data_IF_128406966675
#
_entry.id   IF_128406966675
#
_cell.length_a   1.000
_cell.length_b   1.000
_cell.length_c   1.000
_cell.angle_alpha   90.00
_cell.angle_beta   90.00
_cell.angle_gamma   90.00
#
_symmetry.space_group_name_H-M   'P 1'
#
loop_
_entity.id
_entity.type
_entity.pdbx_description
1 polymer ?
#
# COMPACT_ATOMS: atom_id res chain seq x y z
N UNK A 1 17.41 -7.04 -4.78
CA UNK A 1 18.54 -6.64 -5.77
C UNK A 1 18.20 -5.36 -6.26
N UNK A 2 16.93 -5.32 -6.60
CA UNK A 2 16.23 -4.59 -7.79
C UNK A 2 15.85 -3.04 -7.52
N UNK A 3 17.14 -2.18 -7.26
CA UNK A 3 16.92 -1.37 -6.57
C UNK A 3 16.84 0.39 -8.19
N UNK A 4 15.81 1.12 -7.66
CA UNK A 4 15.69 2.46 -8.32
C UNK A 4 15.49 3.46 -7.37
N UNK A 5 15.58 4.82 -7.71
CA UNK A 5 15.68 6.01 -7.57
C UNK A 5 13.96 6.57 -7.25
N UNK A 6 13.97 7.27 -6.07
CA UNK A 6 12.56 7.80 -5.71
C UNK A 6 12.47 8.90 -5.04
N UNK A 7 11.61 10.48 -5.58
CA UNK A 7 11.82 11.35 -4.56
C UNK A 7 11.80 11.41 -3.36
N UNK A 8 12.79 12.50 -3.16
CA UNK A 8 12.83 12.84 -1.31
C UNK A 8 12.75 13.91 -1.41
N UNK A 9 12.35 14.20 0.11
CA UNK A 9 12.30 15.68 1.03
C UNK A 9 13.54 15.91 1.12
N UNK A 10 14.01 16.93 1.21
CA UNK A 10 15.16 17.39 1.77
C UNK A 10 16.37 17.27 0.69
N UNK A 11 16.48 16.79 0.14
CA UNK A 11 17.62 16.80 -1.07
C UNK A 11 18.75 15.89 -0.89
N UNK A 12 18.40 14.38 -0.33
CA UNK A 12 18.91 12.83 0.16
C UNK A 12 18.50 12.25 -0.93
N UNK A 13 19.42 11.42 -1.45
CA UNK A 13 19.39 10.40 -2.22
C UNK A 13 18.38 9.04 -1.43
N UNK A 14 17.28 9.10 -2.13
CA UNK A 14 16.37 7.92 -1.55
C UNK A 14 16.37 6.64 -2.73
N UNK A 15 16.35 5.20 -2.21
CA UNK A 15 16.10 4.16 -3.12
C UNK A 15 15.50 3.36 -2.71
N UNK A 16 14.70 2.58 -3.84
CA UNK A 16 13.43 1.65 -3.04
C UNK A 16 14.01 0.47 -3.90
N UNK A 17 13.20 -0.66 -3.26
CA UNK A 17 13.53 -2.21 -4.51
C UNK A 17 11.95 -2.58 -4.46
N UNK A 18 11.85 -3.26 -5.70
CA UNK A 18 11.04 -4.53 -6.03
C UNK A 18 10.53 -5.41 -5.14
N UNK A 19 11.57 -5.57 -4.15
CA UNK A 19 11.36 -6.36 -3.18
C UNK A 19 11.07 -6.18 -2.18
N UNK A 20 11.00 -4.54 -1.71
CA UNK A 20 10.32 -3.92 -0.34
C UNK A 20 8.89 -3.69 -0.97
N UNK A 21 8.79 -3.14 -2.98
CA UNK A 21 7.36 -3.23 -2.94
C UNK A 21 6.96 -4.41 -3.04
N UNK A 22 7.31 -5.13 -3.59
CA UNK A 22 6.39 -6.86 -3.03
C UNK A 22 6.15 -6.99 -1.45
N UNK A 23 7.10 -6.62 -0.34
CA UNK A 23 6.76 -6.63 0.72
C UNK A 23 5.39 -5.63 1.20
N UNK A 24 4.93 -4.41 0.68
CA UNK A 24 4.32 -3.71 0.68
C UNK A 24 3.19 -4.32 0.20
N UNK A 25 2.93 -4.63 -1.17
CA UNK A 25 1.38 -5.33 -1.72
C UNK A 25 1.25 -6.70 -0.30
N UNK A 26 2.22 -7.57 0.41
CA UNK A 26 1.74 -8.74 0.20
C UNK A 26 0.83 -7.94 2.32
N UNK A 27 1.85 -7.37 2.75
CA UNK A 27 1.25 -6.75 4.19
C UNK A 27 0.51 -6.27 3.98
N UNK A 28 0.27 -5.13 3.59
CA UNK A 28 -0.50 -4.10 3.18
C UNK A 28 -2.30 -5.03 2.70
N UNK A 29 -1.61 -5.81 2.07
CA UNK A 29 -3.58 -6.58 1.71
C UNK A 29 -3.67 -7.87 2.75
N UNK A 30 -2.39 -8.01 3.82
CA UNK A 30 -2.85 -9.08 4.80
C UNK A 30 -3.48 -7.97 5.52
N UNK A 31 -3.25 -7.02 6.28
CA UNK A 31 -3.97 -5.66 6.96
C UNK A 31 -4.69 -5.58 6.75
N UNK A 32 -4.94 -4.96 5.39
CA UNK A 32 -6.53 -5.10 5.03
C UNK A 32 -7.50 -5.96 5.20
N UNK A 33 -6.97 -7.35 4.56
CA UNK A 33 -7.91 -8.26 4.89
C UNK A 33 -8.37 -8.51 6.18
N UNK A 34 -7.47 -8.74 7.15
CA UNK A 34 -7.62 -8.90 8.65
C UNK A 34 -8.51 -7.42 9.46
N UNK A 35 -8.01 -6.44 8.87
CA UNK A 35 -9.43 -5.41 9.11
C UNK A 35 -10.97 -5.51 8.85
N UNK A 36 -11.01 -5.88 7.28
CA UNK A 36 -12.62 -5.88 6.53
C UNK A 36 -12.60 -7.31 7.45
N UNK A 37 -12.12 -8.88 7.90
CA UNK A 37 -12.64 -9.67 7.94
C UNK A 37 -13.06 -9.36 9.79
N UNK A 38 -12.61 -8.37 10.32
CA UNK A 38 -12.87 -8.30 11.69
C UNK A 38 -13.93 -7.37 11.70
N UNK A 39 -13.97 -6.40 11.03
CA UNK A 39 -15.18 -5.66 10.90
C UNK A 39 -17.12 -6.38 10.07
N UNK A 40 -16.57 -7.65 9.69
CA UNK A 40 -17.74 -8.95 8.92
C UNK A 40 -17.93 -8.44 7.51
N UNK A 41 -16.77 -7.75 6.90
CA UNK A 41 -17.38 -7.99 5.63
C UNK A 41 -16.91 -9.32 4.89
N UNK A 42 -18.21 -9.76 3.79
CA UNK A 42 -17.82 -11.21 3.09
C UNK A 42 -16.79 -11.41 2.79
N UNK A 43 -15.95 -12.76 3.00
CA UNK A 43 -14.34 -13.21 2.51
C UNK A 43 -14.24 -12.91 1.10
N UNK A 44 -15.62 -12.84 -0.06
CA UNK A 44 -14.44 -12.53 -1.09
C UNK A 44 -14.63 -11.02 -1.37
N UNK A 45 -15.57 -10.31 -0.58
CA UNK A 45 -15.40 -8.44 -0.61
C UNK A 45 -14.35 -8.22 0.17
N UNK A 46 -13.61 -8.76 1.48
CA UNK A 46 -12.85 -8.42 1.83
C UNK A 46 -11.47 -8.83 1.05
N UNK A 47 -11.35 -9.94 0.68
CA UNK A 47 -9.91 -10.17 -0.18
C UNK A 47 -9.68 -9.85 -1.28
N UNK A 48 -10.99 -9.03 -2.16
CA UNK A 48 -11.13 -8.30 -3.46
C UNK A 48 -10.33 -6.93 -3.02
N UNK A 49 -11.08 -6.14 -1.99
CA UNK A 49 -10.61 -5.06 -1.27
C UNK A 49 -9.43 -5.09 -0.82
N UNK A 50 -9.09 -6.13 -0.13
CA UNK A 50 -7.83 -6.29 0.34
C UNK A 50 -6.41 -6.33 -0.88
N UNK A 51 -6.61 -7.26 -1.45
CA UNK A 51 -5.81 -6.88 -2.37
C UNK A 51 -5.34 -5.53 -3.66
N UNK A 52 -6.46 -5.07 -3.64
CA UNK A 52 -6.49 -3.75 -4.54
C UNK A 52 -6.09 -2.40 -3.15
N UNK A 53 -5.93 -2.55 -2.07
CA UNK A 53 -5.48 -1.88 -1.02
C UNK A 53 -3.59 -2.17 -1.04
N UNK A 54 -3.47 -3.68 -1.29
CA UNK A 54 -1.85 -3.80 -1.10
C UNK A 54 -1.85 -3.56 -2.78
N UNK A 55 -2.19 -3.62 -4.00
CA UNK A 55 -1.45 -3.07 -4.81
C UNK A 55 -1.23 -1.80 -4.95
N UNK A 56 -2.14 -1.13 -4.87
CA UNK A 56 -2.59 0.25 -4.81
C UNK A 56 -1.81 1.11 -4.07
N UNK A 57 -1.56 0.69 -2.92
CA UNK A 57 -0.32 1.18 -1.53
C UNK A 57 1.08 0.88 -2.15
N UNK A 58 1.13 -0.04 -3.11
CA UNK A 58 2.52 -0.26 -3.43
C UNK A 58 2.92 0.28 -4.82
N UNK A 59 2.06 0.76 -5.34
CA UNK A 59 1.76 1.88 -6.54
C UNK A 59 2.53 2.95 -6.49
N UNK A 60 1.66 3.65 -5.05
CA UNK A 60 2.11 4.80 -4.12
C UNK A 60 3.51 5.09 -3.57
N UNK A 61 3.49 3.84 -2.80
CA UNK A 61 4.98 3.81 -2.27
C UNK A 61 5.89 4.19 -3.63
N UNK A 62 5.87 3.46 -4.57
CA UNK A 62 6.70 3.60 -5.90
C UNK A 62 6.81 4.95 -6.40
N UNK A 63 6.16 5.67 -5.90
CA UNK A 63 5.68 7.54 -6.31
C UNK A 63 6.20 8.25 -5.20
N UNK A 64 5.62 8.05 -4.26
CA UNK A 64 5.89 8.71 -2.81
C UNK A 64 6.92 8.68 -2.77
N UNK A 65 7.36 10.25 -2.32
CA UNK A 65 8.55 11.01 -1.59
C UNK A 65 8.56 10.44 -0.16
N UNK A 66 10.27 10.05 -0.33
CA UNK A 66 10.95 9.16 0.58
C UNK A 66 10.15 9.81 2.38
N UNK A 67 9.99 9.62 3.31
CA UNK A 67 9.22 10.38 4.32
C UNK A 67 7.59 10.37 4.70
N UNK A 68 7.19 10.49 3.04
CA UNK A 68 5.87 10.61 3.34
C UNK A 68 4.75 9.37 3.15
N UNK A 69 6.19 8.35 2.46
CA UNK A 69 5.53 7.02 2.26
C UNK A 69 4.60 5.57 3.09
N UNK A 70 4.93 6.50 4.44
CA UNK A 70 3.92 5.44 5.66
C UNK A 70 2.12 6.40 5.66
N UNK A 71 1.98 7.29 5.99
CA UNK A 71 1.07 8.53 5.49
C UNK A 71 0.21 8.58 4.30
N UNK A 72 1.41 8.16 2.94
CA UNK A 72 0.77 8.12 1.75
C UNK A 72 0.10 6.74 1.67
N UNK A 73 0.78 5.23 1.73
CA UNK A 73 0.41 4.32 1.92
C UNK A 73 -1.03 3.96 2.32
N UNK A 74 -1.29 4.85 3.72
CA UNK A 74 -1.87 4.63 4.57
C UNK A 74 -3.67 5.56 4.01
N UNK A 75 -3.37 6.40 3.62
CA UNK A 75 -4.13 7.19 3.25
C UNK A 75 -4.74 6.62 1.79
N UNK A 76 -3.74 5.60 0.84
CA UNK A 76 -4.03 4.96 -0.36
C UNK A 76 -4.87 3.54 -0.44
N UNK A 77 -4.47 3.30 0.95
CA UNK A 77 -5.29 1.95 1.54
C UNK A 77 -6.77 2.60 1.59
N UNK A 78 -6.95 3.23 2.58
CA UNK A 78 -8.18 3.67 3.25
C UNK A 78 -9.36 4.43 2.12
N UNK A 79 -8.52 4.82 0.95
CA UNK A 79 -9.25 5.70 -0.18
C UNK A 79 -9.82 5.04 -0.73
N UNK A 80 -8.68 4.07 -1.23
CA UNK A 80 -9.47 2.16 -1.98
C UNK A 80 -10.50 1.79 -1.50
N UNK A 81 -10.59 1.23 0.04
CA UNK A 81 -11.50 0.74 0.79
C UNK A 81 -12.55 1.70 0.64
N UNK A 82 -12.44 2.73 0.60
CA UNK A 82 -13.53 3.36 0.47
C UNK A 82 -14.36 3.85 -0.88
N UNK A 83 -13.53 3.69 -1.59
CA UNK A 83 -14.40 3.81 -3.04
C UNK A 83 -14.95 2.37 -3.56
N UNK A 84 -14.29 1.42 -3.07
CA UNK A 84 -14.38 -0.82 -3.37
C UNK A 84 -15.95 -0.72 -2.67
N UNK A 85 -16.09 -0.02 -1.04
CA UNK A 85 -16.96 -0.48 -0.35
C UNK A 85 -17.99 0.09 0.04
N UNK A 86 -18.18 1.46 -0.83
CA UNK A 86 -19.59 2.13 -0.75
C UNK A 86 -20.21 2.18 -1.95
#
# INVERSE_FOLDING_TARGET
KHRYAVPSLMGVPAQRSLEGSTAVVIVSSLIAFIGLYVFHYPVPTALGTAILCGVGSAAIEAVSNHGLDNLTIQVAAAGIASLVLT
#
